data_IF_098059986749
#
_entry.id   IF_098059986749
#
_cell.length_a   1.000
_cell.length_b   1.000
_cell.length_c   1.000
_cell.angle_alpha   90.00
_cell.angle_beta   90.00
_cell.angle_gamma   90.00
#
_symmetry.space_group_name_H-M   'P 1'
#
loop_
_entity.id
_entity.type
_entity.pdbx_description
1 polymer ?
#
# COMPACT_ATOMS: atom_id res chain seq x y z
N UNK A 1 -27.88 -10.44 20.76
CA UNK A 1 -27.23 -9.50 20.45
C UNK A 1 -26.60 -9.68 19.36
N UNK A 2 -26.69 -8.98 18.26
CA UNK A 2 -26.06 -9.42 16.72
C UNK A 2 -24.53 -8.85 16.72
N UNK A 3 -23.67 -10.19 16.24
CA UNK A 3 -22.24 -9.57 16.53
C UNK A 3 -21.94 -8.40 15.29
N UNK A 4 -21.05 -8.27 15.93
CA UNK A 4 -20.70 -6.53 15.40
C UNK A 4 -20.18 -6.80 14.00
N UNK A 5 -21.06 -6.37 12.78
CA UNK A 5 -20.26 -6.15 11.90
C UNK A 5 -18.80 -6.65 11.30
N UNK A 6 -18.41 -7.57 10.33
CA UNK A 6 -16.88 -7.57 10.11
C UNK A 6 -16.59 -6.19 9.17
N UNK A 7 -15.21 -5.72 9.59
CA UNK A 7 -14.74 -4.46 9.11
C UNK A 7 -13.76 -4.92 7.58
N UNK A 8 -13.58 -5.70 7.30
CA UNK A 8 -12.83 -6.69 6.06
C UNK A 8 -13.83 -5.88 4.82
N UNK A 9 -14.57 -6.25 4.71
CA UNK A 9 -15.76 -5.65 3.76
C UNK A 9 -15.00 -4.44 3.31
N UNK A 10 -15.35 -3.36 4.78
CA UNK A 10 -15.12 -2.08 3.76
C UNK A 10 -13.86 -1.98 3.93
N UNK A 11 -13.04 -2.25 4.60
CA UNK A 11 -11.43 -2.04 3.85
C UNK A 11 -10.99 -2.71 3.26
N UNK A 12 -11.69 -3.71 2.33
CA UNK A 12 -11.47 -4.08 1.27
C UNK A 12 -12.16 -2.78 0.02
N UNK A 13 -12.90 -2.62 0.12
CA UNK A 13 -13.58 -1.42 -0.94
C UNK A 13 -12.29 -0.39 -0.67
N UNK A 14 -12.24 0.15 0.40
CA UNK A 14 -11.45 1.62 0.54
C UNK A 14 -9.74 1.15 -0.34
N UNK A 15 -9.68 -0.18 0.42
CA UNK A 15 -8.17 -0.71 -0.73
C UNK A 15 -8.61 -0.48 -2.26
N UNK A 16 -10.02 -0.79 -2.53
CA UNK A 16 -10.14 -1.37 -4.29
C UNK A 16 -10.22 0.09 -4.62
N UNK A 17 -10.56 1.48 -4.27
CA UNK A 17 -10.54 2.47 -4.55
C UNK A 17 -9.67 3.37 -4.13
N UNK A 18 -8.69 2.59 -3.68
CA UNK A 18 -7.51 3.79 -3.45
C UNK A 18 -6.60 3.78 -4.48
N UNK A 19 -5.86 5.11 -4.96
CA UNK A 19 -4.93 5.48 -5.96
C UNK A 19 -3.33 5.47 -5.93
N UNK A 20 -3.01 6.33 -4.39
CA UNK A 20 -2.12 6.79 -4.10
C UNK A 20 -1.83 6.35 -2.60
N UNK A 21 -0.46 5.47 -2.24
CA UNK A 21 -0.30 5.26 -1.36
C UNK A 21 1.03 5.59 -1.01
N UNK A 22 1.07 6.38 0.75
CA UNK A 22 2.58 6.91 1.15
C UNK A 22 2.96 6.24 2.06
N UNK A 23 4.03 5.85 1.66
CA UNK A 23 4.93 5.10 3.30
C UNK A 23 5.74 6.24 3.49
N UNK A 24 5.76 6.29 4.97
CA UNK A 24 6.63 7.55 5.75
C UNK A 24 7.08 6.59 6.96
N UNK A 25 7.77 7.55 7.71
CA UNK A 25 8.22 6.76 8.95
C UNK A 25 7.71 7.75 10.20
N UNK A 26 8.14 6.95 11.25
CA UNK A 26 7.82 7.60 12.66
C UNK A 26 7.75 8.77 12.92
N UNK A 27 8.99 9.33 12.37
CA UNK A 27 9.41 10.79 12.97
C UNK A 27 10.33 11.39 11.37
N UNK A 28 9.42 11.57 10.60
CA UNK A 28 10.04 11.77 8.98
C UNK A 28 10.65 13.86 9.37
N UNK A 29 11.89 13.58 8.99
CA UNK A 29 12.66 14.62 9.27
C UNK A 29 12.99 15.23 10.90
N UNK A 30 12.83 13.67 12.01
CA UNK A 30 13.15 14.01 13.20
C UNK A 30 11.18 14.67 14.12
N UNK A 31 10.48 14.75 13.23
CA UNK A 31 9.71 15.90 13.44
C UNK A 31 8.25 14.37 13.92
N UNK A 32 7.17 15.24 14.66
CA UNK A 32 5.60 14.77 14.33
C UNK A 32 5.10 14.64 13.13
N UNK A 33 4.66 13.19 12.73
CA UNK A 33 4.30 13.31 11.12
C UNK A 33 2.69 13.79 11.42
N UNK A 34 2.39 14.20 12.16
CA UNK A 34 0.84 14.72 11.87
C UNK A 34 0.59 15.90 10.73
N UNK A 35 1.47 16.73 10.65
CA UNK A 35 1.18 18.05 9.87
C UNK A 35 1.42 17.27 8.06
N UNK A 36 2.34 16.30 7.99
CA UNK A 36 2.80 15.79 7.27
C UNK A 36 2.00 15.02 6.63
N UNK A 37 1.46 13.87 7.62
CA UNK A 37 0.20 13.23 7.00
C UNK A 37 -0.98 13.56 6.46
N UNK A 38 -1.74 14.85 7.59
CA UNK A 38 -2.92 15.29 7.13
C UNK A 38 -2.81 16.52 5.95
N UNK A 39 -1.38 16.53 5.75
CA UNK A 39 -1.38 17.55 4.32
C UNK A 39 -0.94 16.54 2.50
N UNK A 40 -0.65 15.24 3.07
CA UNK A 40 -0.70 14.37 1.86
C UNK A 40 -1.84 13.96 1.52
N UNK A 41 -2.96 13.72 2.96
CA UNK A 41 -4.24 12.91 2.83
C UNK A 41 -5.45 14.09 1.86
N UNK A 42 -5.02 15.30 2.81
CA UNK A 42 -5.80 16.51 1.78
C UNK A 42 -5.23 16.34 0.49
N UNK A 43 -4.37 15.86 0.13
CA UNK A 43 -3.72 16.31 -1.38
C UNK A 43 -4.01 15.04 -2.80
N UNK A 44 -4.85 13.92 -1.59
CA UNK A 44 -5.56 12.93 -2.13
C UNK A 44 -4.81 11.49 -1.94
N UNK A 45 -3.66 11.29 -0.70
CA UNK A 45 -3.31 9.90 -0.65
C UNK A 45 -4.56 9.24 0.50
N UNK A 46 -4.31 8.05 -0.64
CA UNK A 46 -5.48 7.13 0.43
C UNK A 46 -5.40 6.58 1.10
N UNK A 47 -3.87 5.64 1.03
CA UNK A 47 -3.03 4.90 2.66
C UNK A 47 -2.09 5.08 3.19
N UNK A 48 -2.09 5.37 4.23
CA UNK A 48 -0.67 5.83 4.83
C UNK A 48 -0.07 4.09 5.17
N UNK A 49 1.30 3.87 5.74
CA UNK A 49 2.18 2.93 6.02
C UNK A 49 3.00 3.46 7.01
N UNK A 50 2.84 3.35 8.12
CA UNK A 50 4.30 3.68 9.12
C UNK A 50 5.74 2.24 8.65
N UNK A 51 6.20 2.73 8.22
CA UNK A 51 7.96 2.11 7.98
C UNK A 51 8.78 2.45 8.54
N UNK A 52 8.92 2.19 10.33
CA UNK A 52 9.88 2.34 10.93
C UNK A 52 11.51 1.52 10.89
N UNK A 53 12.31 1.38 10.93
CA UNK A 53 13.90 0.62 11.09
C UNK A 53 14.58 0.94 11.81
N UNK A 54 14.49 2.48 12.70
CA UNK A 54 15.49 2.76 13.66
C UNK A 54 15.01 3.02 14.87
N UNK A 55 13.69 3.30 15.74
CA UNK A 55 13.60 3.61 16.57
C UNK A 55 12.75 2.87 17.50
N UNK A 56 12.75 2.74 18.86
CA UNK A 56 12.20 2.02 19.49
C UNK A 56 10.72 1.86 19.36
N UNK A 57 10.28 0.23 20.19
CA UNK A 57 8.55 0.71 19.99
C UNK A 57 7.94 1.45 20.52
N UNK A 58 8.03 1.69 21.63
CA UNK A 58 7.44 2.76 22.57
C UNK A 58 7.40 4.46 21.53
N UNK A 59 8.32 4.56 20.89
CA UNK A 59 7.85 5.53 20.00
C UNK A 59 7.28 4.87 18.57
N UNK A 60 7.38 4.13 18.08
CA UNK A 60 6.73 3.67 16.83
C UNK A 60 5.41 3.51 17.48
N UNK A 61 4.94 3.30 18.29
CA UNK A 61 3.20 3.05 18.51
C UNK A 61 2.54 4.69 18.77
N UNK A 62 3.35 5.59 20.08
CA UNK A 62 3.03 6.98 19.77
C UNK A 62 2.96 7.07 18.25
N UNK A 63 4.10 7.13 17.24
CA UNK A 63 3.44 7.39 15.93
C UNK A 63 2.23 6.88 15.24
N UNK A 64 2.13 5.56 15.52
CA UNK A 64 1.16 4.94 14.94
C UNK A 64 -0.53 5.44 15.94
N UNK A 65 -0.20 5.72 16.88
CA UNK A 65 -1.31 6.38 17.06
C UNK A 65 -1.86 7.73 16.57
N UNK A 66 -0.83 8.62 16.23
CA UNK A 66 -1.37 9.81 15.39
C UNK A 66 -1.73 8.80 13.65
N UNK A 67 -0.86 8.05 13.16
CA UNK A 67 -1.19 7.73 11.80
C UNK A 67 -2.97 7.08 12.09
N UNK A 68 -3.01 6.26 12.99
CA UNK A 68 -4.72 6.00 13.12
C UNK A 68 -5.67 7.08 13.11
N UNK A 69 -5.36 7.77 13.89
CA UNK A 69 -6.74 9.16 14.02
C UNK A 69 -6.19 10.03 12.65
N UNK A 70 -5.56 10.40 12.43
CA UNK A 70 -5.85 10.93 11.17
C UNK A 70 -6.11 9.77 9.80
N UNK A 71 -5.86 8.56 9.95
CA UNK A 71 -6.03 7.84 8.64
C UNK A 71 -8.01 7.93 9.51
N UNK A 72 -8.40 8.17 10.18
CA UNK A 72 -9.70 8.19 10.67
C UNK A 72 -10.60 8.96 10.29
N UNK A 73 -9.86 10.18 10.49
CA UNK A 73 -10.38 11.54 10.30
C UNK A 73 -10.29 11.95 8.97
N UNK A 74 -9.88 11.10 8.14
CA UNK A 74 -9.60 11.13 6.29
C UNK A 74 -10.65 9.87 5.85
N UNK A 75 -10.64 8.86 6.12
CA UNK A 75 -11.46 7.75 6.21
C UNK A 75 -10.07 6.66 4.82
N UNK A 76 -9.08 7.13 5.34
CA UNK A 76 -7.71 6.63 4.94
C UNK A 76 -7.01 4.87 5.30
N UNK A 77 -6.92 4.55 4.45
CA UNK A 77 -5.84 3.07 5.20
C UNK A 77 -5.12 3.53 6.24
N UNK A 78 -4.91 2.75 7.36
CA UNK A 78 -3.36 2.25 8.13
C UNK A 78 -3.01 1.49 7.75
N UNK A 79 -1.95 1.36 7.31
CA UNK A 79 -0.79 -0.02 7.34
C UNK A 79 0.60 0.17 7.85
N UNK A 80 0.74 -0.97 8.80
CA UNK A 80 2.04 -1.30 9.55
C UNK A 80 2.86 -2.06 9.06
N UNK A 81 4.51 -1.67 8.41
CA UNK A 81 4.98 -2.56 7.94
C UNK A 81 5.86 -3.31 8.63
N UNK A 82 5.77 -4.98 7.73
CA UNK A 82 6.84 -6.07 8.47
C UNK A 82 6.07 -7.00 9.63
N UNK A 83 5.55 -5.81 10.51
CA UNK A 83 4.92 -6.58 12.04
C UNK A 83 3.51 -6.38 12.13
N UNK A 84 3.11 -7.89 12.46
CA UNK A 84 1.30 -8.29 12.67
C UNK A 84 1.10 -8.09 13.98
N UNK A 85 2.18 -7.55 14.89
CA UNK A 85 2.33 -8.04 16.34
C UNK A 85 1.76 -6.26 16.54
N UNK A 86 2.09 -5.00 15.74
CA UNK A 86 2.81 -3.92 16.04
C UNK A 86 0.93 -3.25 15.41
N UNK A 87 0.92 -3.79 14.17
CA UNK A 87 -0.41 -3.74 13.08
C UNK A 87 -1.54 -4.02 14.32
N UNK A 88 -1.73 -5.27 14.92
CA UNK A 88 -2.89 -5.44 16.24
C UNK A 88 -3.08 -4.67 17.09
N UNK A 89 -1.88 -4.04 18.00
CA UNK A 89 -1.58 -3.25 18.56
C UNK A 89 -2.19 -1.90 19.39
N UNK A 90 -1.89 -1.43 17.40
CA UNK A 90 -2.00 0.39 17.73
C UNK A 90 -3.81 -0.17 16.44
N UNK A 91 -4.39 -0.97 16.43
CA UNK A 91 -5.45 -1.04 15.68
C UNK A 91 -5.46 -0.91 14.49
N UNK A 92 -4.14 -1.27 13.82
CA UNK A 92 -4.23 -0.76 12.13
C UNK A 92 -4.75 -1.62 11.61
N UNK A 93 -5.33 -1.54 10.26
CA UNK A 93 -6.35 -1.78 9.00
C UNK A 93 -5.77 -3.10 8.25
N UNK A 94 -4.44 -3.16 8.72
CA UNK A 94 -3.48 -4.26 8.24
C UNK A 94 -2.42 -3.67 8.00
N UNK A 95 -1.41 -5.26 7.44
CA UNK A 95 -0.03 -5.18 7.42
C UNK A 95 0.76 -4.76 6.20
N UNK A 96 1.98 -4.75 5.80
CA UNK A 96 2.28 -4.23 4.30
C UNK A 96 3.90 -5.89 4.96
N UNK A 97 4.16 -7.06 3.91
CA UNK A 97 5.25 -7.94 4.70
C UNK A 97 5.94 -7.61 3.29
N UNK A 98 7.36 -8.47 3.13
CA UNK A 98 8.74 -8.10 2.79
C UNK A 98 8.45 -9.36 1.83
N UNK A 99 8.03 -10.78 2.50
CA UNK A 99 8.37 -12.53 1.48
C UNK A 99 7.40 -12.88 1.66
N UNK A 100 6.88 -13.53 1.04
CA UNK A 100 5.84 -14.95 0.50
C UNK A 100 5.84 -15.64 1.84
N UNK A 101 6.57 -16.28 2.51
CA UNK A 101 6.29 -17.25 3.77
C UNK A 101 5.88 -16.08 5.00
N UNK A 102 5.98 -14.87 5.01
CA UNK A 102 5.21 -14.05 5.77
C UNK A 102 3.85 -13.62 5.66
N UNK A 103 3.16 -14.36 4.57
CA UNK A 103 2.02 -13.76 4.20
C UNK A 103 0.82 -14.92 5.72
N UNK A 104 1.02 -15.86 5.68
CA UNK A 104 0.39 -16.70 6.05
C UNK A 104 0.33 -16.74 7.70
N UNK A 105 1.45 -16.59 8.15
CA UNK A 105 1.80 -15.64 9.45
C UNK A 105 1.03 -14.32 9.73
N UNK A 106 1.52 -13.26 8.60
CA UNK A 106 0.25 -11.98 9.26
C UNK A 106 -0.88 -12.77 8.50
N UNK A 107 -1.39 -13.55 7.95
CA UNK A 107 -3.15 -13.73 8.27
C UNK A 107 -3.65 -14.36 9.07
N UNK A 108 -3.09 -15.06 9.76
CA UNK A 108 -3.00 -16.03 11.15
C UNK A 108 -3.53 -15.04 12.25
N UNK A 109 -2.41 -13.74 12.38
CA UNK A 109 -2.36 -13.00 13.52
C UNK A 109 -2.89 -12.18 13.92
N UNK A 110 -3.64 -11.44 12.51
CA UNK A 110 -4.37 -10.57 12.07
C UNK A 110 -6.22 -11.07 11.87
N UNK A 111 -6.25 -11.98 11.43
CA UNK A 111 -7.64 -12.33 10.92
C UNK A 111 -8.01 -12.56 9.59
N UNK A 112 -9.36 -12.36 9.43
CA UNK A 112 -9.54 -12.55 7.71
C UNK A 112 -10.00 -11.01 7.82
N UNK A 113 -10.39 -10.05 8.75
CA UNK A 113 -10.57 -8.80 8.31
C UNK A 113 -9.90 -7.63 8.11
N UNK A 114 -8.62 -7.86 8.72
CA UNK A 114 -6.93 -7.06 8.18
C UNK A 114 -6.75 -7.44 6.60
N UNK A 115 -5.97 -5.71 6.16
CA UNK A 115 -5.17 -5.86 4.75
C UNK A 115 -4.29 -6.86 4.81
N UNK A 116 -3.88 -7.37 4.26
CA UNK A 116 -2.32 -8.13 3.79
C UNK A 116 -1.77 -7.84 2.36
N UNK A 117 -1.30 -7.04 2.74
CA UNK A 117 -0.13 -6.80 1.23
C UNK A 117 1.40 -7.15 1.72
N UNK A 118 1.47 -7.88 0.19
CA UNK A 118 3.18 -8.07 -0.11
C UNK A 118 3.77 -7.75 -0.80
N UNK A 119 5.15 -7.64 -0.72
CA UNK A 119 6.22 -7.32 -1.42
C UNK A 119 6.54 -7.78 -3.10
N UNK A 120 6.37 -7.26 -4.39
CA UNK A 120 7.04 -8.36 -5.41
C UNK A 120 8.36 -7.53 -6.34
N UNK A 121 9.00 -8.24 -6.85
CA UNK A 121 10.48 -7.93 -7.16
C UNK A 121 10.56 -8.09 -9.11
N UNK A 122 9.70 -9.45 -9.04
CA UNK A 122 9.80 -10.07 -10.60
C UNK A 122 8.43 -10.31 -10.98
N UNK A 123 8.48 -10.77 -12.50
CA UNK A 123 6.92 -11.37 -13.11
C UNK A 123 6.85 -12.67 -12.11
N UNK A 124 7.68 -13.40 -12.12
CA UNK A 124 7.65 -14.27 -11.03
C UNK A 124 6.99 -14.71 -9.56
N UNK A 125 7.48 -13.43 -9.17
CA UNK A 125 7.08 -13.23 -7.54
C UNK A 125 5.34 -12.66 -7.75
N UNK A 126 4.92 -11.75 -8.72
CA UNK A 126 3.90 -11.39 -9.35
C UNK A 126 2.67 -12.91 -9.49
N UNK A 127 3.25 -13.68 -10.43
CA UNK A 127 2.56 -14.79 -10.42
C UNK A 127 2.34 -15.59 -9.26
N UNK A 128 3.56 -15.84 -8.10
CA UNK A 128 3.52 -16.84 -7.38
C UNK A 128 2.45 -16.02 -6.02
N UNK A 129 2.41 -14.77 -6.56
CA UNK A 129 1.50 -13.71 -5.46
C UNK A 129 0.10 -13.93 -5.71
N UNK A 130 -0.13 -14.92 -6.85
CA UNK A 130 -1.71 -15.01 -6.94
C UNK A 130 -2.20 -16.12 -6.32
N UNK A 131 -1.84 -16.97 -6.08
CA UNK A 131 -2.11 -18.01 -4.98
C UNK A 131 -1.35 -17.76 -3.66
N UNK A 132 -1.58 -16.80 -3.49
CA UNK A 132 -1.84 -16.13 -1.81
C UNK A 132 -2.51 -15.38 -1.09
N UNK A 133 -2.87 -15.48 0.05
CA UNK A 133 -3.98 -14.71 0.73
C UNK A 133 -3.76 -13.55 1.25
N UNK A 134 -3.27 -12.70 0.30
CA UNK A 134 -3.09 -11.41 0.09
C UNK A 134 -4.41 -10.39 -0.42
N UNK A 135 -4.47 -9.40 -0.06
CA UNK A 135 -4.99 -8.50 -0.83
C UNK A 135 -4.71 -7.75 -1.70
N UNK A 136 -3.23 -7.08 -1.99
CA UNK A 136 -3.01 -6.09 -2.51
C UNK A 136 -1.31 -6.72 -2.53
N UNK A 137 -0.36 -6.05 -4.26
CA UNK A 137 0.84 -6.60 -4.04
C UNK A 137 1.64 -5.31 -4.17
N UNK A 138 3.07 -4.97 -3.79
CA UNK A 138 3.41 -3.47 -4.13
C UNK A 138 4.66 -4.63 -5.30
N UNK A 139 4.64 -3.64 -6.40
CA UNK A 139 5.82 -4.52 -7.21
C UNK A 139 6.61 -3.10 -7.61
N UNK A 140 8.09 -3.17 -7.62
CA UNK A 140 9.11 -2.59 -7.84
C UNK A 140 10.29 -3.03 -7.20
N UNK A 141 11.21 -2.42 -7.09
CA UNK A 141 11.33 -1.36 -6.85
C UNK A 141 11.87 -0.68 -8.81
N UNK A 142 10.97 0.01 -9.16
CA UNK A 142 10.38 0.52 -10.61
C UNK A 142 12.18 1.20 -10.96
N UNK A 143 12.62 2.18 -10.17
CA UNK A 143 14.24 2.95 -10.32
C UNK A 143 14.66 2.62 -8.49
N UNK A 144 15.88 2.70 -9.01
CA UNK A 144 16.54 2.73 -8.01
C UNK A 144 16.50 3.86 -6.79
N UNK A 145 16.61 3.65 -5.44
CA UNK A 145 15.93 4.09 -4.21
C UNK A 145 17.18 4.12 -3.17
N UNK A 146 17.30 5.40 -2.67
CA UNK A 146 17.57 5.19 -1.29
C UNK A 146 16.74 4.57 0.42
N UNK A 147 15.61 4.18 -0.50
CA UNK A 147 14.87 3.90 0.78
C UNK A 147 14.58 1.95 0.92
N UNK A 148 15.34 1.64 0.00
CA UNK A 148 15.86 0.38 -0.09
C UNK A 148 17.07 -0.27 -0.48
N UNK A 149 18.50 0.71 0.32
CA UNK A 149 19.66 0.38 -0.59
C UNK A 149 19.69 -0.71 -1.05
N UNK A 150 20.70 -0.96 -2.15
CA UNK A 150 21.12 -2.29 -2.54
C UNK A 150 20.27 -3.34 -3.37
N UNK A 151 18.92 -3.23 -3.38
CA UNK A 151 18.09 -3.43 -4.44
C UNK A 151 18.28 -2.43 -5.84
N UNK A 152 18.24 -4.10 -6.74
CA UNK A 152 18.73 -3.02 -8.13
C UNK A 152 17.00 -2.74 -8.25
N UNK A 153 16.91 -1.57 -9.58
CA UNK A 153 15.88 -1.27 -9.95
C UNK A 153 15.47 -2.75 -11.12
N UNK A 154 13.96 -3.05 -11.00
CA UNK A 154 13.72 -3.66 -12.03
C UNK A 154 13.12 -3.07 -13.31
N UNK A 155 12.86 -2.03 -13.51
CA UNK A 155 12.09 -1.48 -14.33
C UNK A 155 10.70 -1.68 -14.76
N UNK A 156 9.86 -0.98 -15.95
CA UNK A 156 8.79 -1.11 -15.81
C UNK A 156 8.37 -2.42 -16.62
N UNK A 157 9.28 -3.53 -16.78
CA UNK A 157 8.35 -4.42 -17.25
C UNK A 157 7.36 -5.47 -16.43
N UNK A 158 8.13 -5.67 -14.57
CA UNK A 158 7.05 -6.35 -14.09
C UNK A 158 5.77 -5.60 -14.05
N UNK A 159 5.91 -4.51 -14.08
CA UNK A 159 4.80 -3.41 -13.82
C UNK A 159 3.28 -3.65 -15.28
N UNK A 160 4.09 -3.91 -16.39
CA UNK A 160 3.42 -4.28 -17.36
C UNK A 160 2.47 -5.82 -17.01
N UNK A 161 4.06 -6.36 -16.80
CA UNK A 161 3.46 -8.07 -16.33
C UNK A 161 2.44 -8.04 -15.76
N UNK A 162 1.84 -7.57 -14.20
CA UNK A 162 1.73 -7.42 -12.93
C UNK A 162 -0.40 -7.00 -13.89
N UNK A 163 -0.24 -5.84 -14.99
CA UNK A 163 -1.28 -5.13 -15.38
C UNK A 163 -1.85 -6.49 -16.33
N UNK A 164 -1.09 -6.91 -16.80
CA UNK A 164 -1.86 -8.62 -17.82
C UNK A 164 -2.86 -9.70 -16.48
N UNK A 165 -1.45 -10.13 -15.55
CA UNK A 165 -1.38 -11.14 -15.20
C UNK A 165 -1.86 -11.39 -13.50
N UNK A 166 -1.56 -10.24 -12.48
CA UNK A 166 -2.38 -9.83 -11.70
C UNK A 166 -3.67 -10.04 -11.42
N UNK A 167 -4.08 -10.97 -10.48
CA UNK A 167 -5.29 -11.39 -9.80
C UNK A 167 -5.86 -10.16 -8.83
N UNK A 168 -4.94 -9.78 -8.03
CA UNK A 168 -4.88 -8.78 -6.97
C UNK A 168 -4.79 -7.40 -7.50
N UNK A 169 -5.12 -6.20 -6.60
CA UNK A 169 -4.76 -5.08 -6.88
C UNK A 169 -3.03 -4.42 -6.93
N UNK A 170 -2.63 -4.02 -7.39
CA UNK A 170 -0.57 -4.05 -7.13
C UNK A 170 -0.90 -1.94 -7.32
N UNK A 171 0.39 -1.74 -6.51
CA UNK A 171 1.05 -0.76 -6.43
C UNK A 171 2.24 -0.81 -6.94
N UNK A 172 2.27 0.37 -8.26
CA UNK A 172 3.85 0.41 -8.77
C UNK A 172 4.41 1.06 -7.34
N UNK A 173 5.80 0.85 -7.43
CA UNK A 173 6.78 1.65 -6.48
C UNK A 173 8.47 1.43 -6.83
N UNK A 174 8.47 2.31 -6.06
CA UNK A 174 10.02 2.85 -6.22
C UNK A 174 10.84 3.49 -7.35
N UNK A 175 10.98 4.62 -6.72
CA UNK A 175 12.06 6.14 -7.38
C UNK A 175 10.87 6.94 -8.21
N UNK A 176 9.08 6.71 -7.33
CA UNK A 176 8.12 7.07 -8.19
C UNK A 176 8.35 8.69 -7.93
N UNK A 177 8.13 9.96 -8.97
CA UNK A 177 7.85 11.01 -8.62
C UNK A 177 7.01 11.50 -9.21
N UNK A 178 6.33 12.70 -9.47
CA UNK A 178 5.57 13.73 -10.64
C UNK A 178 6.20 13.87 -11.93
N UNK A 179 7.53 13.27 -12.34
CA UNK A 179 7.71 13.42 -13.15
C UNK A 179 8.05 12.76 -13.75
N UNK A 180 7.94 10.86 -13.80
CA UNK A 180 7.86 9.99 -13.97
C UNK A 180 6.65 9.23 -14.12
N UNK A 181 5.74 9.48 -12.80
CA UNK A 181 4.73 8.70 -12.22
C UNK A 181 3.29 8.76 -13.74
N UNK A 182 3.47 9.54 -15.03
CA UNK A 182 2.69 8.91 -15.76
C UNK A 182 3.70 7.90 -16.32
N UNK A 183 4.55 7.78 -16.64
CA UNK A 183 5.18 6.17 -17.42
C UNK A 183 5.01 4.96 -17.13
N UNK A 184 4.70 5.13 -15.71
CA UNK A 184 4.32 3.94 -14.81
C UNK A 184 3.04 3.74 -14.61
N UNK A 185 1.81 4.79 -15.01
CA UNK A 185 0.62 4.68 -15.01
C UNK A 185 0.25 4.32 -16.56
N UNK A 186 1.28 4.68 -17.39
CA UNK A 186 1.09 3.99 -18.96
C UNK A 186 1.83 2.41 -19.19
N UNK A 187 2.47 2.06 -18.80
CA UNK A 187 3.12 1.01 -17.99
C UNK A 187 1.74 -0.35 -17.85
N UNK A 188 0.55 0.45 -17.10
CA UNK A 188 -0.56 -0.36 -16.33
C UNK A 188 -0.96 -0.27 -15.27
N UNK A 189 0.00 0.55 -14.82
CA UNK A 189 -0.21 0.71 -13.36
C UNK A 189 -1.38 1.53 -13.15
N UNK A 190 -2.12 1.45 -11.91
CA UNK A 190 -3.83 2.04 -11.65
C UNK A 190 -3.32 2.77 -10.19
N UNK A 191 -2.54 2.05 -9.51
CA UNK A 191 -2.24 2.77 -8.21
C UNK A 191 -0.64 2.94 -8.04
N UNK A 192 -0.13 4.24 -7.47
CA UNK A 192 1.05 4.29 -7.30
C UNK A 192 1.34 4.28 -5.64
N UNK A 193 2.78 3.68 -5.22
CA UNK A 193 3.05 3.80 -4.55
C UNK A 193 4.53 5.09 -3.90
N UNK A 194 4.56 5.38 -2.94
CA UNK A 194 5.92 6.66 -2.63
C UNK A 194 6.24 6.99 -1.60
N UNK A 195 7.23 7.43 -1.36
CA UNK A 195 7.78 7.81 -0.17
C UNK A 195 8.24 9.20 -0.33
N UNK A 196 9.60 9.52 -0.91
CA UNK A 196 9.99 10.65 -0.32
C UNK A 196 9.51 11.70 -1.65
N UNK A 197 8.81 11.67 -2.77
CA UNK A 197 8.38 12.46 -4.02
C UNK A 197 6.77 13.28 -2.92
N UNK A 198 6.31 12.48 -1.87
CA UNK A 198 5.34 13.35 -0.86
C UNK A 198 5.97 13.89 0.27
N UNK A 199 6.64 12.92 0.93
CA UNK A 199 7.24 13.40 2.42
C UNK A 199 8.67 14.23 2.44
N UNK A 200 9.30 14.57 1.17
CA UNK A 200 10.25 15.56 1.24
C UNK A 200 9.83 16.76 0.96
N UNK A 201 8.90 16.72 0.21
CA UNK A 201 8.07 18.06 -0.97
C UNK A 201 8.05 19.05 0.27
N UNK A 202 8.28 20.10 -0.75
CA UNK A 202 7.79 21.50 0.31
C UNK A 202 6.33 21.97 0.91
N UNK A 203 5.32 21.10 -0.21
CA UNK A 203 4.12 20.94 -0.17
C UNK A 203 3.47 19.30 -0.51
N UNK A 204 3.27 18.88 0.83
CA UNK A 204 3.14 17.18 0.31
C UNK A 204 1.32 17.17 -0.23
N UNK A 205 0.56 17.91 0.15
CA UNK A 205 -0.64 18.26 -0.84
C UNK A 205 -0.07 18.24 -2.21
N UNK A 206 0.48 19.26 -2.62
CA UNK A 206 0.49 20.01 -3.91
C UNK A 206 1.08 18.57 -4.53
N UNK A 207 2.04 17.87 -4.00
CA UNK A 207 3.00 16.82 -4.54
C UNK A 207 1.93 15.44 -4.57
N UNK A 208 1.22 15.39 -3.83
CA UNK A 208 0.17 14.02 -3.57
C UNK A 208 -1.00 14.49 -5.22
N UNK A 209 -1.39 15.75 -5.52
CA UNK A 209 -2.00 16.12 -5.85
C UNK A 209 -1.43 16.07 -7.54
N UNK A 210 -0.22 16.42 -7.76
CA UNK A 210 0.62 15.98 -8.61
C UNK A 210 0.85 15.01 -9.07
N UNK A 211 0.77 13.82 -8.34
CA UNK A 211 1.12 12.32 -8.40
C UNK A 211 -0.46 11.70 -8.97
N UNK A 212 -1.73 12.39 -8.20
CA UNK A 212 -2.57 11.96 -8.74
C UNK A 212 -3.27 12.23 -10.35
N UNK A 213 -2.90 14.03 -11.04
CA UNK A 213 -2.81 14.00 -12.31
C UNK A 213 -2.25 13.14 -13.41
N UNK A 214 -1.39 11.92 -12.64
CA UNK A 214 -1.10 11.41 -13.90
C UNK A 214 -2.03 9.80 -14.30
N UNK A 215 -2.61 10.09 -13.07
CA UNK A 215 -4.15 9.07 -13.30
C UNK A 215 -4.90 9.52 -14.36
N UNK A 216 -4.99 10.93 -14.53
CA UNK A 216 -6.08 11.43 -15.61
C UNK A 216 -5.57 11.48 -16.83
N UNK A 217 -4.35 10.97 -17.06
CA UNK A 217 -3.76 11.47 -18.21
C UNK A 217 -3.56 10.01 -19.50
N UNK A 218 -3.71 9.10 -18.31
CA UNK A 218 -4.19 7.82 -19.12
C UNK A 218 -5.09 7.32 -18.85
N UNK A 219 -6.16 8.25 -18.65
CA UNK A 219 -7.97 7.48 -18.75
C UNK A 219 -8.12 7.32 -20.15
N UNK A 220 -7.73 6.88 -21.11
CA UNK A 220 -8.27 5.91 -22.40
C UNK A 220 -8.02 4.93 -22.68
N UNK A 221 -9.23 4.37 -21.45
CA UNK A 221 -9.33 3.11 -22.16
C UNK A 221 -9.57 2.17 -20.66
N UNK A 222 -11.03 1.07 -20.62
CA UNK A 222 -10.89 0.14 -19.55
C UNK A 222 -9.73 -0.93 -19.36
N UNK A 223 -9.08 -0.72 -18.27
CA UNK A 223 -8.23 -1.66 -18.03
C UNK A 223 -8.61 -2.92 -17.07
N UNK A 224 -7.93 -3.92 -17.43
CA UNK A 224 -8.06 -5.23 -17.06
C UNK A 224 -7.86 -4.89 -15.55
N UNK A 225 -7.14 -4.61 -14.89
CA UNK A 225 -7.51 -3.74 -13.30
C UNK A 225 -8.36 -3.24 -13.08
N UNK A 226 -9.23 -2.34 -13.79
CA UNK A 226 -10.60 -1.82 -13.28
C UNK A 226 -11.71 -2.86 -13.51
N UNK A 227 -12.21 -4.11 -14.06
CA UNK A 227 -12.39 -5.17 -14.03
C UNK A 227 -12.12 -6.04 -13.02
N UNK A 228 -10.46 -6.40 -12.27
CA UNK A 228 -10.71 -7.01 -10.84
C UNK A 228 -11.59 -6.24 -9.50
N UNK A 229 -11.76 -5.04 -10.07
CA UNK A 229 -12.43 -4.24 -9.11
C UNK A 229 -13.98 -5.20 -8.65
N UNK A 230 -14.77 -5.68 -10.01
CA UNK A 230 -16.02 -6.17 -9.26
C UNK A 230 -15.88 -7.47 -9.05
N UNK A 231 -14.57 -7.99 -9.44
CA UNK A 231 -14.28 -9.90 -8.80
C UNK A 231 -14.44 -9.96 -7.42
N UNK A 232 -15.21 -11.13 -6.42
CA UNK A 232 -14.68 -11.42 -5.02
C UNK A 232 -13.36 -11.50 -4.81
N UNK A 233 -12.55 -11.55 -4.09
CA UNK A 233 -11.03 -11.93 -3.16
C UNK A 233 -10.89 -13.49 -3.87
N UNK A 234 -10.22 -13.66 -4.63
CA UNK A 234 -10.02 -15.04 -4.71
C UNK A 234 -10.01 -16.49 -3.48
N UNK A 235 -9.64 -15.86 -2.33
CA UNK A 235 -9.52 -16.88 -1.27
C UNK A 235 -10.87 -17.10 -0.68
N UNK A 236 -11.70 -16.69 -1.47
CA UNK A 236 -12.97 -16.76 -0.43
C UNK A 236 -13.42 -17.49 0.36
N UNK A 237 -12.88 -18.78 -0.14
CA UNK A 237 -13.41 -20.20 -0.81
C UNK A 237 -12.66 -21.14 0.73
N UNK A 238 -11.83 -20.60 1.27
CA UNK A 238 -10.82 -21.80 2.51
C UNK A 238 -11.29 -21.45 3.61
N UNK A 239 -12.74 -22.09 4.16
CA UNK A 239 -12.83 -22.17 5.42
C UNK A 239 -11.72 -22.94 5.96
N UNK A 240 -11.59 -22.36 7.44
CA UNK A 240 -10.60 -23.13 8.17
C UNK A 240 -10.88 -24.74 8.12
N UNK A 241 -10.18 -25.81 7.88
CA UNK A 241 -10.68 -26.81 7.95
C UNK A 241 -10.54 -26.96 9.41
N UNK A 242 -11.57 -28.15 9.74
CA UNK A 242 -12.03 -28.62 10.78
C UNK A 242 -11.18 -29.59 11.53
#
# INVERSE_FOLDING_TARGET
>A
MSLPESQGPLRRERLRTARLYLCCEARPHDQDPEALLRSALTGGVDILQLREKQLGRAEIERAADTYRRVCDTYSALFIVNDDPDLARTCDAHGVHVGKHDEVAAAREALGPDAIVGLSTHSEEEVDAANELPVDYIAVGPIWETPTKPGRPAVGLAPIAHAAEHAVHPFFGIGGIDPSNAEQVVRAGARRLCVVRAVRDAPSPEAAAEALRRAFAAAADGPSSQDELLDRPAPWRGVAPGG
#
